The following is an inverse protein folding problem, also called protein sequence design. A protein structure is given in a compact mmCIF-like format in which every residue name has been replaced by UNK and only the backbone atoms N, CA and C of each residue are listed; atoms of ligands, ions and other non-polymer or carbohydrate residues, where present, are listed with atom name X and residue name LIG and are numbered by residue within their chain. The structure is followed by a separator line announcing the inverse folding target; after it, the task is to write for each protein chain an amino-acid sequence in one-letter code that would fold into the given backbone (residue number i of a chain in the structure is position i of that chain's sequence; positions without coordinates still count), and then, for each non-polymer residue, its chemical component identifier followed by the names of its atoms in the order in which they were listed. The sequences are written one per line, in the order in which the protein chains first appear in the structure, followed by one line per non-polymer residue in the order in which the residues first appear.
data_IF_069247524502
#
_entry.id   IF_069247524502
#
_cell.length_a   1.000
_cell.length_b   1.000
_cell.length_c   1.000
_cell.angle_alpha   90.00
_cell.angle_beta   90.00
_cell.angle_gamma   90.00
#
_symmetry.space_group_name_H-M   'P 1'
#
loop_
_entity.id
_entity.type
_entity.pdbx_description
1 polymer ?
#
# COMPACT_ATOMS: atom_id res chain seq x y z
N UNK A 1 -2.11 18.64 -12.43
CA UNK A 1 -2.50 17.28 -11.71
C UNK A 1 -3.45 16.22 -11.97
N UNK A 2 -3.22 15.10 -11.49
CA UNK A 2 -3.74 13.98 -11.98
C UNK A 2 -5.54 14.03 -12.12
N UNK A 3 -5.98 15.02 -11.34
CA UNK A 3 -7.14 14.89 -10.61
C UNK A 3 -7.49 13.96 -9.65
N UNK A 4 -6.41 13.65 -9.36
CA UNK A 4 -6.15 12.40 -7.95
C UNK A 4 -5.75 13.21 -6.47
N UNK A 5 -6.11 12.68 -5.74
CA UNK A 5 -5.51 12.75 -4.43
C UNK A 5 -5.11 11.38 -3.68
N UNK A 6 -3.73 11.74 -3.30
CA UNK A 6 -2.94 12.97 -2.46
C UNK A 6 -2.14 13.72 -3.44
N UNK A 7 -2.03 14.77 -3.30
CA UNK A 7 -0.26 15.69 -4.22
C UNK A 7 0.47 16.37 -2.56
N UNK A 8 1.25 16.45 -3.05
CA UNK A 8 2.34 17.11 -1.97
C UNK A 8 3.21 18.16 -2.54
N UNK A 9 2.74 19.58 -2.25
CA UNK A 9 3.59 20.48 -2.77
C UNK A 9 4.86 20.99 -2.00
N UNK A 10 5.88 21.00 -2.97
CA UNK A 10 7.20 20.81 -2.07
C UNK A 10 7.99 21.92 -2.81
N UNK A 11 8.59 23.01 -1.64
CA UNK A 11 9.43 24.28 -1.91
C UNK A 11 8.61 25.43 -3.29
N UNK A 12 9.16 25.92 -4.24
CA UNK A 12 8.99 26.35 -5.39
C UNK A 12 7.73 25.99 -6.37
N UNK A 13 6.45 25.37 -5.74
CA UNK A 13 5.18 25.13 -6.49
C UNK A 13 5.72 23.78 -6.88
N UNK A 14 6.29 23.27 -6.26
CA UNK A 14 6.58 21.47 -7.41
C UNK A 14 5.47 20.40 -6.94
N UNK A 15 4.73 20.64 -7.67
CA UNK A 15 3.91 19.06 -7.44
C UNK A 15 4.18 17.68 -7.57
N UNK A 16 4.06 17.34 -6.25
CA UNK A 16 4.35 15.44 -6.16
C UNK A 16 2.88 15.01 -6.21
N UNK A 17 2.70 14.14 -6.85
CA UNK A 17 0.97 12.99 -7.15
C UNK A 17 1.69 11.47 -6.75
N UNK A 18 0.82 11.10 -6.51
CA UNK A 18 1.14 9.86 -5.50
C UNK A 18 1.52 9.25 -4.97
N UNK A 19 0.84 8.91 -3.58
CA UNK A 19 0.77 8.61 -2.48
C UNK A 19 2.36 8.06 -2.37
N UNK A 20 2.70 6.62 -2.66
CA UNK A 20 3.49 6.25 -2.62
C UNK A 20 4.77 6.74 -2.48
N UNK A 21 4.96 7.39 -3.91
CA UNK A 21 6.05 8.40 -4.21
C UNK A 21 6.10 9.62 -3.64
N UNK A 22 4.85 9.69 -2.78
CA UNK A 22 5.18 11.06 -1.62
C UNK A 22 5.92 10.45 -0.44
N UNK A 23 5.27 9.62 -0.11
CA UNK A 23 5.93 8.50 1.52
C UNK A 23 7.29 8.74 1.20
N UNK A 24 8.02 7.86 -0.12
CA UNK A 24 8.95 7.49 -0.34
C UNK A 24 10.31 8.94 -0.71
N UNK A 25 9.74 9.88 -1.30
CA UNK A 25 10.12 11.70 -0.58
C UNK A 25 10.68 11.97 0.48
N UNK A 26 9.49 11.84 1.08
CA UNK A 26 9.68 11.97 2.62
C UNK A 26 10.34 11.39 3.63
N UNK A 27 9.77 9.92 3.22
CA UNK A 27 11.00 9.12 4.36
C UNK A 27 12.05 9.58 3.93
N UNK A 28 12.72 9.53 2.20
CA UNK A 28 14.54 10.18 2.05
C UNK A 28 14.82 11.38 2.55
N UNK A 29 13.85 12.47 3.17
CA UNK A 29 14.42 13.49 3.15
C UNK A 29 14.37 13.64 4.79
N UNK A 30 13.69 12.91 5.24
CA UNK A 30 13.64 12.68 6.72
C UNK A 30 14.65 11.16 7.24
N UNK A 31 15.49 10.97 6.68
CA UNK A 31 16.58 9.62 7.05
C UNK A 31 15.63 8.62 7.51
N UNK A 32 14.78 8.16 6.71
CA UNK A 32 13.76 6.71 7.52
C UNK A 32 14.00 6.01 6.34
N UNK A 33 15.08 6.05 5.39
CA UNK A 33 15.02 4.85 4.64
C UNK A 33 16.14 3.77 4.43
N UNK A 34 17.32 4.11 5.69
CA UNK A 34 18.12 3.46 5.82
C UNK A 34 19.26 4.04 5.35
N UNK A 35 20.62 3.56 5.84
CA UNK A 35 22.31 4.08 5.80
C UNK A 35 22.44 4.20 4.29
N UNK A 36 22.13 3.05 3.73
CA UNK A 36 22.80 2.21 2.34
C UNK A 36 21.50 1.90 1.41
N UNK A 37 22.23 1.70 0.37
CA UNK A 37 20.70 0.93 -0.85
C UNK A 37 20.14 -0.11 -0.71
N UNK A 38 21.08 -0.85 0.44
CA UNK A 38 20.43 -2.30 0.32
C UNK A 38 19.16 -1.92 1.65
N UNK A 39 20.07 -1.25 2.86
CA UNK A 39 18.33 -1.17 3.65
C UNK A 39 17.25 -0.42 2.95
N UNK A 40 17.52 0.67 1.98
CA UNK A 40 16.30 0.88 1.40
C UNK A 40 16.26 0.59 0.41
N UNK A 41 16.20 -0.56 -0.21
CA UNK A 41 15.39 -1.75 -1.28
C UNK A 41 14.48 -2.67 0.13
N UNK A 42 15.64 -3.04 1.62
CA UNK A 42 14.46 -3.85 2.20
C UNK A 42 13.02 -2.43 2.71
N UNK A 43 13.07 -1.51 2.94
CA UNK A 43 12.34 -0.40 3.10
C UNK A 43 10.95 -0.74 1.89
N UNK A 44 11.79 -0.57 0.72
CA UNK A 44 10.81 -0.40 -0.57
C UNK A 44 10.14 -1.87 -0.64
N UNK A 45 10.77 -3.72 -0.43
CA UNK A 45 10.07 -4.58 -0.29
C UNK A 45 8.87 -4.72 0.46
N UNK A 46 8.99 -4.15 1.88
CA UNK A 46 8.14 -4.25 2.82
C UNK A 46 6.80 -3.13 2.35
N UNK A 47 7.48 -2.23 1.77
CA UNK A 47 6.14 -1.31 1.38
C UNK A 47 5.31 -1.55 0.44
N UNK A 48 6.30 -2.19 -0.73
CA UNK A 48 5.48 -2.95 -1.75
C UNK A 48 4.86 -4.44 -1.31
N UNK A 49 4.86 -5.14 -0.39
CA UNK A 49 4.24 -6.39 0.56
C UNK A 49 3.42 -5.94 0.85
N UNK A 50 3.19 -5.06 1.40
CA UNK A 50 1.69 -3.65 2.05
C UNK A 50 0.95 -3.87 1.31
N UNK A 51 1.74 -3.15 0.07
CA UNK A 51 0.88 -2.69 -1.24
C UNK A 51 -0.21 -3.77 -1.66
N UNK A 52 0.91 -4.94 -2.09
CA UNK A 52 -0.32 -6.13 -2.62
C UNK A 52 -1.33 -6.65 -2.14
N UNK A 53 -1.09 -7.09 -0.35
CA UNK A 53 -2.23 -7.15 0.55
C UNK A 53 -2.76 -5.85 0.67
N UNK A 54 -3.21 -4.91 0.62
CA UNK A 54 -3.79 -3.81 0.44
C UNK A 54 -4.55 -3.59 -1.16
N UNK A 55 -3.59 -4.11 -2.00
CA UNK A 55 -5.05 -4.15 -2.97
C UNK A 55 -5.74 -5.44 -3.32
N UNK A 56 -5.10 -6.70 -2.82
CA UNK A 56 -5.86 -7.92 -2.53
C UNK A 56 -7.32 -7.31 -1.73
N UNK A 57 -7.03 -6.69 -0.43
CA UNK A 57 -8.26 -6.56 0.03
C UNK A 57 -9.45 -5.67 -0.68
N UNK A 58 -8.55 -4.70 -1.32
CA UNK A 58 -9.52 -3.98 -2.26
C UNK A 58 -9.85 -4.39 -3.30
N UNK A 59 -9.81 -5.16 -3.63
CA UNK A 59 -10.46 -6.21 -4.68
C UNK A 59 -11.43 -7.43 -4.19
N UNK A 60 -10.82 -7.46 -3.18
CA UNK A 60 -11.99 -8.83 -3.08
C UNK A 60 -12.91 -8.15 -1.65
N UNK A 61 -12.46 -7.29 -0.60
CA UNK A 61 -13.22 -6.96 0.59
C UNK A 61 -14.15 -5.75 0.35
N UNK A 62 -13.34 -4.43 -0.43
CA UNK A 62 -13.90 -3.53 -0.16
C UNK A 62 -15.44 -3.52 -0.39
N UNK A 63 -15.62 -4.28 -2.08
CA UNK A 63 -16.61 -4.16 -2.39
C UNK A 63 -17.71 -4.93 -2.02
N UNK A 64 -17.52 -6.02 -0.92
CA UNK A 64 -18.78 -6.53 -0.22
C UNK A 64 -18.72 -5.66 1.00
N UNK A 65 -18.02 -5.03 0.86
CA UNK A 65 -18.21 -3.82 2.68
C UNK A 65 -19.11 -2.85 2.11
N UNK A 66 -19.27 -2.28 0.78
CA UNK A 66 -20.06 -1.09 0.21
C UNK A 66 -21.24 -1.83 -0.53
N UNK A 67 -21.13 -2.74 -1.21
CA UNK A 67 -22.18 -3.30 -1.93
C UNK A 67 -22.27 -4.90 -1.77
N UNK A 68 -22.99 -5.25 0.24
CA UNK A 68 -23.00 -6.38 -0.10
C UNK A 68 -23.69 -7.17 -0.25
N UNK A 69 -23.20 -8.10 -1.40
CA UNK A 69 -23.80 -9.43 -2.02
C UNK A 69 -24.15 -10.76 -0.87
N UNK A 70 -25.49 -11.40 -1.65
CA UNK A 70 -25.23 -12.68 -1.11
C UNK A 70 -24.47 -13.71 -0.65
N UNK A 71 -23.40 -13.72 -0.88
CA UNK A 71 -21.68 -14.27 -1.16
C UNK A 71 -20.57 -13.56 -0.36
N UNK A 72 -21.05 -12.48 -0.13
CA UNK A 72 -20.49 -11.44 0.96
C UNK A 72 -19.64 -12.82 1.99
N UNK A 73 -20.17 -13.50 3.01
CA UNK A 73 -19.44 -14.02 3.90
C UNK A 73 -18.59 -15.03 3.40
N UNK A 74 -18.72 -15.92 2.47
CA UNK A 74 -17.79 -17.23 1.22
C UNK A 74 -16.60 -16.18 0.96
N UNK A 75 -16.84 -15.40 0.47
CA UNK A 75 -15.67 -14.01 -0.46
C UNK A 75 -15.06 -13.74 0.64
N UNK A 76 -15.76 -12.71 2.24
CA UNK A 76 -14.79 -12.85 3.64
C UNK A 76 -14.22 -13.64 3.75
N UNK A 77 -14.56 -15.59 3.97
CA UNK A 77 -14.31 -16.11 4.55
C UNK A 77 -12.92 -16.60 4.00
N UNK A 78 -13.01 -16.64 2.51
CA UNK A 78 -12.08 -17.03 1.42
C UNK A 78 -10.93 -15.83 1.50
N UNK A 79 -10.74 -14.87 1.57
CA UNK A 79 -10.00 -13.69 2.09
C UNK A 79 -9.19 -13.79 2.85
N UNK A 80 -9.95 -14.00 4.50
CA UNK A 80 -9.04 -14.59 5.21
C UNK A 80 -8.26 -15.81 5.92
N UNK A 81 -8.90 -16.99 5.29
CA UNK A 81 -8.28 -18.69 5.06
C UNK A 81 -7.03 -18.71 3.85
N UNK A 82 -7.16 -17.82 3.04
CA UNK A 82 -6.36 -18.02 1.69
C UNK A 82 -5.19 -16.56 1.46
N UNK A 83 -6.08 -15.72 1.33
CA UNK A 83 -5.21 -14.82 0.54
C UNK A 83 -4.20 -14.18 1.83
N UNK A 84 -5.02 -13.53 2.50
CA UNK A 84 -5.05 -12.44 3.63
C UNK A 84 -3.32 -13.12 4.23
N UNK A 85 -3.39 -14.77 4.68
CA UNK A 85 -2.26 -15.31 4.98
C UNK A 85 -1.29 -15.26 4.28
N UNK A 86 -1.00 -15.38 3.38
CA UNK A 86 -0.25 -15.77 1.85
C UNK A 86 0.32 -14.21 1.45
N UNK A 87 -0.38 -13.14 2.16
CA UNK A 87 0.37 -11.78 1.99
C UNK A 87 1.20 -11.52 3.39
N UNK A 88 0.25 -11.85 4.00
CA UNK A 88 0.78 -11.18 5.78
C UNK A 88 1.70 -12.36 5.55
N UNK A 89 2.19 -13.47 5.65
CA UNK A 89 3.28 -14.24 5.68
C UNK A 89 4.48 -13.92 5.11
N UNK A 90 4.21 -12.98 3.45
CA UNK A 90 5.57 -12.18 3.39
C UNK A 90 5.82 -10.96 4.02
N UNK A 91 5.03 -9.87 4.21
CA UNK A 91 5.28 -9.31 5.10
C UNK A 91 6.57 -9.21 6.54
N UNK A 92 6.17 -10.45 6.96
CA UNK A 92 7.01 -10.99 8.38
C UNK A 92 8.36 -11.14 8.22
N UNK A 93 9.37 -10.46 7.06
CA UNK A 93 10.81 -10.44 6.89
C UNK A 93 11.62 -10.71 7.90
#
# INVERSE_FOLDING_TARGET
PLEQLPYLEVDDNQILVQSMAIARYLATEMNLTGTDTYEQVKVDLVLDLCKEFTDCFSIYVVPEMLYPTDEKEEIIQHFIDTLALRYLKNIEI
#
